data_IF_729632198627
#
_entry.id   IF_729632198627
#
_cell.length_a   1.000
_cell.length_b   1.000
_cell.length_c   1.000
_cell.angle_alpha   90.00
_cell.angle_beta   90.00
_cell.angle_gamma   90.00
#
_symmetry.space_group_name_H-M   'P 1'
#
loop_
_entity.id
_entity.type
_entity.pdbx_description
1 polymer ?
#
# COMPACT_ATOMS: atom_id res chain seq x y z
N UNK A 1 -4.40 2.06 -23.78
CA UNK A 1 -4.05 1.03 -23.70
C UNK A 1 -3.00 0.29 -24.76
N UNK A 2 -1.39 0.93 -24.82
CA UNK A 2 -0.54 0.42 -25.68
C UNK A 2 0.83 -0.34 -24.95
N UNK A 3 0.73 -1.38 -24.91
CA UNK A 3 1.53 -2.32 -24.44
C UNK A 3 2.86 -1.76 -24.32
N UNK A 4 3.28 -1.41 -25.58
CA UNK A 4 4.76 -0.47 -25.62
C UNK A 4 5.13 0.44 -24.96
N UNK A 5 3.89 1.30 -24.38
CA UNK A 5 4.69 2.49 -23.53
C UNK A 5 3.91 1.90 -22.10
N UNK A 6 3.74 1.23 -21.88
CA UNK A 6 3.84 0.53 -20.44
C UNK A 6 4.96 -0.61 -20.31
N UNK A 7 5.57 -1.08 -21.05
CA UNK A 7 6.64 -2.06 -21.34
C UNK A 7 7.33 -1.73 -19.87
N UNK A 8 7.92 -0.82 -19.45
CA UNK A 8 8.86 -0.85 -18.78
C UNK A 8 7.73 -1.15 -16.58
N UNK A 9 6.72 -0.47 -17.01
CA UNK A 9 6.24 -0.91 -15.78
C UNK A 9 5.78 -2.34 -15.72
N UNK A 10 5.20 -3.24 -16.96
CA UNK A 10 5.06 -4.33 -17.07
C UNK A 10 6.27 -5.57 -16.48
N UNK A 11 7.24 -5.38 -17.27
CA UNK A 11 8.14 -5.62 -17.03
C UNK A 11 8.58 -5.98 -15.58
N UNK A 12 8.68 -4.69 -15.00
CA UNK A 12 9.19 -4.20 -13.71
C UNK A 12 8.01 -5.25 -12.68
N UNK A 13 6.78 -5.14 -12.77
CA UNK A 13 5.71 -5.28 -11.87
C UNK A 13 5.85 -7.07 -12.63
N UNK A 14 6.03 -7.52 -13.35
CA UNK A 14 6.02 -9.13 -13.88
C UNK A 14 6.19 -10.51 -13.10
N UNK A 15 7.25 -10.31 -12.43
CA UNK A 15 7.78 -11.10 -11.45
C UNK A 15 6.84 -11.07 -10.09
N UNK A 16 6.44 -10.03 -9.40
CA UNK A 16 5.82 -9.80 -8.39
C UNK A 16 4.15 -9.83 -8.52
N UNK A 17 3.61 -10.08 -9.75
CA UNK A 17 2.54 -10.27 -9.68
C UNK A 17 1.88 -11.51 -10.56
N UNK A 18 3.23 -12.58 -11.01
CA UNK A 18 3.47 -13.38 -11.83
C UNK A 18 2.42 -13.45 -12.73
N UNK A 19 2.30 -12.34 -14.27
CA UNK A 19 1.91 -12.39 -15.41
C UNK A 19 2.10 -12.97 -16.10
N UNK A 20 1.76 -13.66 -17.38
CA UNK A 20 2.09 -13.89 -18.44
C UNK A 20 2.21 -13.01 -19.80
N UNK A 21 2.65 -12.49 -20.27
CA UNK A 21 3.11 -11.33 -21.18
C UNK A 21 2.08 -11.36 -22.23
N UNK A 22 2.21 -12.59 -22.93
CA UNK A 22 1.35 -13.03 -23.96
C UNK A 22 -0.21 -12.97 -23.67
N UNK A 23 -0.49 -13.94 -22.75
CA UNK A 23 -1.50 -12.97 -22.32
C UNK A 23 -2.29 -11.83 -21.96
N UNK A 24 -1.38 -11.14 -21.04
CA UNK A 24 -1.69 -9.56 -21.21
C UNK A 24 -1.37 -8.91 -22.57
N UNK A 25 -0.90 -9.32 -23.32
CA UNK A 25 -0.93 -8.62 -24.66
C UNK A 25 -2.29 -8.95 -25.43
N UNK A 26 -2.46 -10.03 -24.94
CA UNK A 26 -4.12 -10.43 -25.83
C UNK A 26 -5.51 -9.56 -24.87
N UNK A 27 -5.24 -9.96 -23.76
CA UNK A 27 -6.02 -8.90 -23.12
C UNK A 27 -6.31 -7.53 -23.26
N UNK A 28 -4.98 -6.43 -23.33
CA UNK A 28 -4.75 -5.21 -23.71
C UNK A 28 -5.38 -5.19 -25.18
N UNK A 29 -5.10 -5.46 -25.80
CA UNK A 29 -6.05 -5.66 -26.93
C UNK A 29 -7.91 -5.37 -27.17
N UNK A 30 -8.10 -6.47 -26.19
CA UNK A 30 -9.27 -7.26 -26.56
C UNK A 30 -10.05 -5.95 -25.80
N UNK A 31 -9.59 -5.40 -24.62
CA UNK A 31 -9.97 -4.37 -23.56
C UNK A 31 -9.84 -2.70 -24.29
N UNK A 32 -8.93 -2.66 -25.18
CA UNK A 32 -8.94 -1.64 -26.08
C UNK A 32 -10.05 -1.67 -26.89
N UNK A 33 -10.39 -2.60 -27.78
CA UNK A 33 -11.37 -2.93 -28.95
C UNK A 33 -12.85 -2.37 -27.90
N UNK A 34 -13.27 -3.50 -26.84
CA UNK A 34 -14.24 -3.10 -26.17
C UNK A 34 -14.59 -1.56 -25.70
N UNK A 35 -14.03 -0.88 -25.07
CA UNK A 35 -13.72 0.61 -24.83
C UNK A 35 -14.13 1.51 -25.79
N UNK A 36 -13.26 0.75 -27.24
CA UNK A 36 -13.81 1.92 -28.03
C UNK A 36 -15.07 1.75 -28.85
N UNK A 37 -15.49 0.53 -28.85
CA UNK A 37 -16.86 0.25 -29.26
C UNK A 37 -17.31 0.67 -28.08
N UNK A 38 -17.59 0.83 -27.02
CA UNK A 38 -18.40 1.32 -25.98
C UNK A 38 -18.64 2.09 -25.59
N UNK A 39 -17.92 3.36 -26.66
CA UNK A 39 -17.97 4.75 -26.13
C UNK A 39 -17.72 5.01 -25.01
N UNK A 40 -17.26 4.45 -23.81
CA UNK A 40 -16.49 4.42 -22.76
C UNK A 40 -15.40 5.26 -22.59
N UNK A 41 -15.68 6.66 -21.71
CA UNK A 41 -13.72 7.18 -21.56
C UNK A 41 -13.06 6.20 -20.52
N UNK A 42 -12.06 6.86 -21.20
CA UNK A 42 -11.11 5.84 -20.33
C UNK A 42 -11.22 6.08 -18.65
N UNK A 43 -12.37 6.25 -17.77
CA UNK A 43 -11.89 6.97 -16.87
C UNK A 43 -12.28 5.55 -15.79
N UNK A 44 -11.77 5.42 -14.62
CA UNK A 44 -12.09 4.70 -13.89
C UNK A 44 -12.87 3.69 -13.31
N UNK A 45 -13.97 4.79 -13.36
CA UNK A 45 -15.61 3.60 -13.25
C UNK A 45 -16.10 2.79 -15.06
N UNK A 46 -15.31 3.39 -16.25
CA UNK A 46 -15.68 3.34 -17.20
C UNK A 46 -14.56 1.77 -17.58
N UNK A 47 -13.37 1.75 -17.03
CA UNK A 47 -12.71 0.45 -16.73
C UNK A 47 -13.15 -0.94 -16.14
N UNK A 48 -13.63 -0.29 -15.34
CA UNK A 48 -14.37 -1.15 -13.63
C UNK A 48 -15.20 -1.50 -14.15
N UNK A 49 -16.17 -1.29 -15.34
CA UNK A 49 -17.44 -1.92 -16.03
C UNK A 49 -16.85 -2.86 -16.78
N UNK A 50 -15.45 -2.97 -17.48
CA UNK A 50 -15.34 -3.83 -18.79
C UNK A 50 -14.19 -4.76 -18.21
N UNK A 51 -12.87 -4.51 -17.23
CA UNK A 51 -12.03 -5.27 -16.72
C UNK A 51 -12.83 -6.09 -15.35
N UNK A 52 -13.59 -7.31 -15.88
CA UNK A 52 -13.55 -8.28 -14.81
C UNK A 52 -12.47 -8.96 -14.50
N UNK A 53 -12.34 -9.81 -13.18
CA UNK A 53 -11.51 -10.24 -12.78
C UNK A 53 -11.34 -11.61 -13.49
N UNK A 54 -12.50 -12.34 -13.40
CA UNK A 54 -12.70 -13.44 -14.55
C UNK A 54 -12.85 -13.58 -15.88
N UNK A 55 -12.60 -12.44 -16.61
CA UNK A 55 -12.61 -12.45 -18.03
C UNK A 55 -10.75 -11.51 -18.57
N UNK A 56 -10.78 -10.33 -17.65
CA UNK A 56 -8.93 -10.43 -17.72
C UNK A 56 -8.52 -10.37 -16.54
N UNK A 57 -7.77 -11.78 -16.16
CA UNK A 57 -7.06 -11.88 -14.56
C UNK A 57 -5.88 -11.23 -14.80
N UNK A 58 -5.27 -11.45 -15.71
CA UNK A 58 -3.76 -10.38 -15.68
C UNK A 58 -3.29 -9.23 -15.79
N UNK A 59 -4.83 -8.12 -16.81
CA UNK A 59 -4.55 -7.23 -16.50
C UNK A 59 -5.36 -6.30 -15.56
N UNK A 60 -6.42 -7.03 -14.79
CA UNK A 60 -6.89 -6.45 -13.08
C UNK A 60 -5.74 -6.64 -12.09
N UNK A 61 -5.25 -7.66 -12.46
CA UNK A 61 -4.24 -7.59 -11.25
C UNK A 61 -3.13 -6.21 -11.84
N UNK A 62 -2.69 -6.31 -12.85
CA UNK A 62 -1.91 -5.16 -13.24
C UNK A 62 -2.40 -3.71 -12.75
N UNK A 63 -4.32 -3.75 -12.97
CA UNK A 63 -4.32 -2.22 -12.78
C UNK A 63 -4.43 -2.07 -10.99
N UNK A 64 -5.22 -3.42 -10.42
CA UNK A 64 -4.87 -3.32 -9.09
C UNK A 64 -3.11 -2.74 -8.59
N UNK A 65 -2.20 -3.32 -9.07
CA UNK A 65 -0.81 -2.59 -8.32
C UNK A 65 -1.14 -1.52 -8.85
N UNK A 66 -1.33 -0.46 -9.84
CA UNK A 66 -1.50 0.31 -10.33
C UNK A 66 -2.23 1.74 -9.53
N UNK A 67 -3.55 1.37 -9.32
CA UNK A 67 -4.40 2.27 -8.04
C UNK A 67 -3.63 1.89 -6.67
N UNK A 68 -2.76 0.75 -6.32
CA UNK A 68 -2.33 0.81 -4.73
C UNK A 68 -1.06 2.01 -4.80
N UNK A 69 -0.41 1.84 -6.13
CA UNK A 69 1.06 2.55 -6.23
C UNK A 69 0.24 4.41 -5.72
N UNK A 70 0.61 4.88 -4.96
CA UNK A 70 0.14 6.09 -4.38
C UNK A 70 0.25 7.09 -5.83
N UNK A 71 -0.76 7.91 -6.09
CA UNK A 71 -0.19 9.03 -7.31
C UNK A 71 0.02 10.06 -6.36
N UNK A 72 -0.62 10.43 -5.22
CA UNK A 72 0.11 11.36 -4.15
C UNK A 72 0.99 11.22 -3.07
N UNK A 73 1.99 12.40 -2.63
CA UNK A 73 2.75 12.50 -1.86
C UNK A 73 1.46 12.15 -0.46
N UNK A 74 0.30 12.87 -0.38
CA UNK A 74 0.13 12.65 0.44
C UNK A 74 0.13 11.53 2.07
N UNK A 75 0.18 10.86 1.65
CA UNK A 75 0.25 9.45 2.56
C UNK A 75 1.58 9.76 3.10
N UNK A 76 2.48 9.76 2.48
CA UNK A 76 4.16 9.93 2.96
C UNK A 76 4.21 11.26 3.65
N UNK A 77 3.45 12.78 3.43
CA UNK A 77 3.38 14.13 4.09
C UNK A 77 2.48 13.27 5.27
N UNK A 78 1.46 12.63 5.40
CA UNK A 78 0.65 12.19 6.76
C UNK A 78 1.68 11.77 7.67
N UNK A 79 2.41 10.72 7.08
CA UNK A 79 3.49 9.64 7.99
C UNK A 79 4.41 10.56 8.49
N UNK A 80 5.18 11.80 7.45
CA UNK A 80 6.00 12.16 8.12
C UNK A 80 5.40 13.81 8.91
N UNK A 81 4.46 14.29 9.15
CA UNK A 81 3.03 14.69 9.96
C UNK A 81 3.44 13.96 10.97
N UNK A 82 3.06 12.79 11.58
CA UNK A 82 2.73 12.22 12.26
C UNK A 82 4.52 11.75 13.11
N UNK A 83 5.42 11.33 12.33
CA UNK A 83 6.57 11.33 13.64
C UNK A 83 7.52 12.74 13.32
N UNK A 84 7.03 14.12 12.61
CA UNK A 84 7.44 15.60 13.39
C UNK A 84 6.70 15.51 14.75
N UNK A 85 5.42 15.27 14.93
CA UNK A 85 4.85 15.36 16.13
C UNK A 85 4.97 14.31 17.17
N UNK A 86 5.74 13.03 17.31
CA UNK A 86 6.20 12.22 18.28
C UNK A 86 7.89 12.52 18.53
N UNK A 87 8.99 12.96 17.59
CA UNK A 87 10.07 13.53 17.84
C UNK A 87 10.24 15.36 18.40
N UNK A 88 9.90 15.69 19.50
CA UNK A 88 9.85 16.74 19.73
C UNK A 88 11.58 17.28 20.28
N UNK A 89 11.36 18.43 20.96
CA UNK A 89 12.70 18.76 21.66
C UNK A 89 13.19 17.89 22.85
N UNK A 90 12.24 17.49 23.26
CA UNK A 90 12.86 16.56 24.52
C UNK A 90 13.33 15.17 24.21
N UNK A 91 13.34 14.75 23.15
CA UNK A 91 13.45 13.57 22.56
C UNK A 91 14.03 12.89 21.59
N UNK A 92 15.31 13.97 21.48
CA UNK A 92 16.37 14.14 21.20
C UNK A 92 17.42 12.69 20.70
N UNK A 93 17.15 12.09 21.70
CA UNK A 93 17.83 10.96 21.86
C UNK A 93 17.10 9.62 21.31
N UNK A 94 16.02 9.74 21.04
CA UNK A 94 15.22 8.79 20.28
C UNK A 94 15.70 7.71 19.12
N UNK A 95 16.34 6.40 19.07
CA UNK A 95 16.46 5.32 17.67
C UNK A 95 15.48 5.76 17.12
N UNK A 96 15.90 5.70 15.41
CA UNK A 96 15.29 5.54 14.05
C UNK A 96 14.24 4.50 14.52
N UNK A 97 14.44 3.35 14.74
CA UNK A 97 13.22 1.96 15.07
C UNK A 97 12.56 2.66 16.16
N UNK A 98 12.59 3.03 17.20
CA UNK A 98 11.57 3.04 18.03
C UNK A 98 10.42 4.41 17.81
N UNK A 99 11.37 5.14 16.79
CA UNK A 99 10.65 6.50 16.08
C UNK A 99 9.75 5.61 14.79
N UNK A 100 10.35 4.99 14.49
CA UNK A 100 9.12 4.15 13.20
C UNK A 100 8.15 3.32 13.65
N UNK A 101 8.50 2.58 14.82
CA UNK A 101 7.19 1.81 15.47
C UNK A 101 6.24 2.99 16.04
N UNK A 102 6.51 4.02 16.57
CA UNK A 102 5.51 4.76 17.26
C UNK A 102 5.27 5.90 16.48
N UNK A 103 5.74 5.58 15.14
CA UNK A 103 4.71 6.26 14.43
C UNK A 103 3.48 5.67 13.58
N UNK A 104 4.27 4.39 13.12
CA UNK A 104 3.22 3.27 12.91
C UNK A 104 1.72 3.64 13.89
N UNK A 105 1.87 3.10 15.10
CA UNK A 105 0.88 3.09 16.60
C UNK A 105 0.23 4.51 16.17
N UNK A 106 1.02 5.46 15.80
CA UNK A 106 0.15 6.95 15.76
C UNK A 106 -0.42 7.30 14.77
N UNK A 107 -0.41 6.60 13.17
CA UNK A 107 -1.19 6.29 12.32
C UNK A 107 -2.51 5.86 12.59
N UNK A 108 -1.86 4.60 13.17
CA UNK A 108 -3.06 3.20 13.49
C UNK A 108 -3.61 3.56 14.81
N UNK A 109 -4.43 4.83 14.75
CA UNK A 109 -4.11 5.29 16.12
C UNK A 109 -6.14 4.17 16.44
N UNK A 110 -6.67 4.51 15.49
CA UNK A 110 -8.10 3.54 15.75
C UNK A 110 -7.58 1.87 16.12
N UNK A 111 -7.13 1.66 15.45
CA UNK A 111 -6.46 -0.17 16.11
C UNK A 111 -5.73 0.04 17.09
N UNK A 112 -5.08 0.98 17.87
CA UNK A 112 -4.23 1.20 18.51
C UNK A 112 -5.15 1.16 19.97
N UNK A 113 -6.00 1.60 19.94
CA UNK A 113 -7.31 1.85 21.03
C UNK A 113 -8.02 0.77 21.14
N UNK A 114 -8.10 -0.19 20.09
CA UNK A 114 -9.17 -1.39 20.37
C UNK A 114 -7.94 -2.61 20.86
N UNK A 115 -6.91 -1.98 21.42
CA UNK A 115 -5.72 -3.27 21.84
C UNK A 115 -6.14 -2.98 23.48
N UNK A 116 -6.10 -4.05 24.55
CA UNK A 116 -6.53 -4.12 25.63
C UNK A 116 -5.23 -3.98 26.47
N UNK A 117 -5.29 -2.72 27.13
CA UNK A 117 -3.96 -1.76 27.09
C UNK A 117 -3.63 -2.81 29.07
N UNK A 118 -4.89 -3.16 29.20
CA UNK A 118 -4.46 -4.29 31.08
C UNK A 118 -3.58 -5.22 30.11
N UNK A 119 -3.88 -6.09 29.46
CA UNK A 119 -2.71 -7.17 29.10
C UNK A 119 -2.01 -6.61 28.68
N UNK A 120 -1.13 -5.25 27.89
CA UNK A 120 0.46 -4.87 27.87
C UNK A 120 0.78 -4.66 28.89
N UNK A 121 -0.02 -4.44 29.75
CA UNK A 121 0.52 -3.66 31.44
C UNK A 121 1.09 -4.97 31.82
N UNK A 122 0.49 -6.30 32.25
CA UNK A 122 0.55 -7.26 32.61
C UNK A 122 1.75 -8.30 32.47
N UNK A 123 1.55 -8.13 30.94
CA UNK A 123 2.89 -8.75 30.29
C UNK A 123 3.91 -8.38 30.38
N UNK A 124 3.88 -6.48 30.33
CA UNK A 124 5.47 -5.73 30.63
C UNK A 124 5.62 -5.81 32.84
N UNK A 125 4.93 -6.45 33.61
CA UNK A 125 5.11 -6.62 34.73
C UNK A 125 5.56 -7.77 35.12
N UNK A 126 5.09 -8.68 34.31
CA UNK A 126 5.43 -10.42 34.24
C UNK A 126 7.17 -10.21 33.32
N UNK A 127 7.67 -9.30 33.41
CA UNK A 127 9.28 -8.77 32.78
C UNK A 127 10.02 -8.35 33.96
N UNK A 128 10.74 -9.59 34.89
CA UNK A 128 11.83 -8.67 35.43
C UNK A 128 12.99 -7.59 35.43
N UNK A 129 12.78 -6.31 35.03
CA UNK A 129 13.21 -5.00 34.96
C UNK A 129 13.71 -4.24 36.43
N UNK A 130 13.77 -5.02 37.33
CA UNK A 130 14.59 -4.70 38.70
C UNK A 130 15.96 -4.39 38.74
N UNK A 131 16.53 -3.38 38.38
CA UNK A 131 17.69 -2.97 38.85
C UNK A 131 17.93 -2.93 40.10
N UNK A 132 18.92 -4.07 40.20
CA UNK A 132 19.93 -4.55 41.45
C UNK A 132 20.41 -3.39 41.99
N UNK A 133 19.91 -2.55 42.57
CA UNK A 133 20.79 -1.34 43.30
C UNK A 133 21.38 -1.95 44.36
N UNK A 134 23.03 -2.71 44.22
CA UNK A 134 23.88 -3.01 45.16
C UNK A 134 24.03 -2.20 46.40
#
# INVERSE_FOLDING_TARGET
>A
MDFEKGSYFINHYKDVVNIDLTSLKAEMLLTKNCLQNGNLDFDILGIKKVVTEDVFPNLFKLIQVGLAIPISSATCERSFSSMRRIKNWLRTSMEQSICTDLSVINIERDLSNKIYKDKIINNFTMSQRRISLV
#
